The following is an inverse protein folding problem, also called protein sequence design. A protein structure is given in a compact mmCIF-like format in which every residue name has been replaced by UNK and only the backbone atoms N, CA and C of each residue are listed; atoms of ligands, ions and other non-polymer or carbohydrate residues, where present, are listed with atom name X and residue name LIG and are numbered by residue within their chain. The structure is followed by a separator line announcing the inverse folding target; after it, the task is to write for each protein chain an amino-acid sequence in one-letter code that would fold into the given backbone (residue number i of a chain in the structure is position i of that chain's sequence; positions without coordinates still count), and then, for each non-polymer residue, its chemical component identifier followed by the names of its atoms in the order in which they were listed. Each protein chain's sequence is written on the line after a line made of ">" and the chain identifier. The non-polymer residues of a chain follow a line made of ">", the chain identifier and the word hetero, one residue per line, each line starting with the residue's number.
data_IF_027692510549
#
_entry.id   IF_027692510549
#
_cell.length_a   1.000
_cell.length_b   1.000
_cell.length_c   1.000
_cell.angle_alpha   90.00
_cell.angle_beta   90.00
_cell.angle_gamma   90.00
#
_symmetry.space_group_name_H-M   'P 1'
#
loop_
_entity.id
_entity.type
_entity.pdbx_description
1 polymer ?
#
# COMPACT_ATOMS: atom_id res chain seq x y z
N UNK A 1 -8.62 -7.61 19.29
CA UNK A 1 -8.56 -7.22 17.77
C UNK A 1 -9.60 -7.77 17.25
N UNK A 2 -10.89 -7.23 16.72
CA UNK A 2 -11.40 -7.48 15.80
C UNK A 2 -11.03 -7.54 14.54
N UNK A 3 -11.12 -8.97 14.06
CA UNK A 3 -10.28 -9.51 13.10
C UNK A 3 -11.73 -9.40 11.90
N UNK A 4 -11.40 -8.98 11.15
CA UNK A 4 -12.34 -8.42 10.03
C UNK A 4 -11.82 -9.41 8.43
N UNK A 5 -13.04 -9.71 7.92
CA UNK A 5 -13.19 -10.88 7.19
C UNK A 5 -13.04 -9.73 5.99
N UNK A 6 -11.80 -9.68 4.70
CA UNK A 6 -11.55 -9.10 3.51
C UNK A 6 -13.03 -9.22 2.48
N UNK A 7 -13.46 -10.08 2.60
CA UNK A 7 -14.66 -10.31 1.54
C UNK A 7 -15.55 -9.52 2.13
N UNK A 8 -16.02 -9.36 3.55
CA UNK A 8 -16.88 -8.58 4.27
C UNK A 8 -16.99 -7.01 4.10
N UNK A 9 -15.53 -6.69 4.63
CA UNK A 9 -15.04 -5.73 4.05
C UNK A 9 -15.05 -4.62 2.86
N UNK A 10 -14.63 -5.57 2.05
CA UNK A 10 -15.12 -5.04 0.50
C UNK A 10 -16.42 -4.82 -0.03
N UNK A 11 -17.37 -5.86 0.51
CA UNK A 11 -18.81 -5.56 0.16
C UNK A 11 -19.51 -4.83 1.26
N UNK A 12 -18.70 -4.31 2.39
CA UNK A 12 -19.06 -3.39 2.98
C UNK A 12 -18.96 -1.59 2.56
N UNK A 13 -17.42 -1.65 2.34
CA UNK A 13 -17.39 -0.35 1.28
C UNK A 13 -17.83 -0.60 0.12
N UNK A 14 -18.36 -1.12 -0.75
CA UNK A 14 -18.75 -1.55 -1.63
C UNK A 14 -20.21 -0.65 -1.39
N UNK A 15 -20.85 -0.69 -0.39
CA UNK A 15 -22.45 -0.75 -0.09
C UNK A 15 -22.24 0.70 0.87
N UNK A 16 -21.53 1.08 1.48
CA UNK A 16 -21.22 2.37 2.74
C UNK A 16 -20.53 3.58 1.26
N UNK A 17 -19.98 3.15 0.62
CA UNK A 17 -19.55 4.49 -0.24
C UNK A 17 -20.55 4.23 -1.73
N UNK A 18 -20.89 5.27 -1.91
CA UNK A 18 -21.93 5.76 -3.08
C UNK A 18 -21.33 4.87 -4.60
N UNK A 19 -22.20 4.08 -5.29
CA UNK A 19 -21.56 3.51 -6.50
C UNK A 19 -21.16 4.93 -7.32
N UNK A 20 -21.88 5.74 -7.55
CA UNK A 20 -21.34 6.85 -9.02
C UNK A 20 -19.90 7.44 -8.08
N UNK A 21 -19.50 7.23 -6.91
CA UNK A 21 -17.88 7.11 -6.26
C UNK A 21 -16.55 5.88 -7.06
N UNK A 22 -17.44 5.07 -7.02
CA UNK A 22 -16.50 3.59 -6.80
C UNK A 22 -15.96 3.87 -8.36
N UNK A 23 -15.33 4.53 -9.49
CA UNK A 23 -15.03 5.00 -10.36
C UNK A 23 -14.02 5.42 -10.17
N UNK A 24 -13.75 6.57 -8.70
CA UNK A 24 -13.18 7.19 -8.43
C UNK A 24 -12.10 6.86 -7.28
N UNK A 25 -12.64 5.29 -7.07
CA UNK A 25 -11.23 4.80 -6.34
C UNK A 25 -10.79 3.57 -6.21
N UNK A 26 -9.86 3.00 -5.67
CA UNK A 26 -9.26 2.20 -5.57
C UNK A 26 -8.37 1.82 -4.70
N UNK A 27 -8.86 0.50 -4.18
CA UNK A 27 -8.10 -0.27 -2.70
C UNK A 27 -6.73 -0.70 -2.64
N UNK A 28 -5.73 0.06 -1.95
CA UNK A 28 -4.59 -0.74 -1.86
C UNK A 28 -4.03 -0.95 -0.39
N UNK A 29 -2.99 -1.27 0.03
CA UNK A 29 -2.26 -2.03 1.02
C UNK A 29 -2.94 -3.17 1.53
N UNK A 30 -2.97 -3.22 3.06
CA UNK A 30 -3.13 -4.53 3.37
C UNK A 30 -4.61 -5.49 3.22
N UNK A 31 -5.46 -4.68 2.99
CA UNK A 31 -6.51 -5.25 2.26
C UNK A 31 -6.91 -5.76 1.22
N UNK A 32 -6.39 -4.80 0.18
CA UNK A 32 -6.31 -5.31 -1.51
C UNK A 32 -5.54 -6.80 -1.34
N UNK A 33 -4.12 -6.62 -0.72
CA UNK A 33 -3.25 -7.69 -0.79
C UNK A 33 -4.14 -9.13 -0.13
N UNK A 34 -5.06 -8.92 0.88
CA UNK A 34 -5.78 -9.77 1.81
C UNK A 34 -7.01 -10.72 0.99
N UNK A 35 -7.59 -9.51 0.29
CA UNK A 35 -8.76 -9.69 -0.36
C UNK A 35 -8.30 -10.57 -1.56
N UNK A 36 -7.30 -10.34 -2.39
CA UNK A 36 -6.52 -11.50 -3.20
C UNK A 36 -6.31 -12.62 -2.87
N UNK A 37 -6.02 -12.86 -1.78
CA UNK A 37 -5.84 -14.20 -1.25
C UNK A 37 -6.54 -14.89 -0.27
N UNK A 38 -7.39 -14.48 -0.68
CA UNK A 38 -8.91 -14.75 0.45
C UNK A 38 -8.42 -16.21 0.70
N UNK A 39 -8.54 -16.95 -0.45
CA UNK A 39 -9.02 -18.28 -0.47
C UNK A 39 -7.80 -19.34 -0.16
N UNK A 40 -6.40 -18.50 -0.22
CA UNK A 40 -4.96 -19.10 0.30
C UNK A 40 -5.08 -18.66 1.38
N UNK A 41 -5.61 -18.09 2.27
CA UNK A 41 -6.02 -17.39 3.30
C UNK A 41 -6.40 -18.45 4.59
N UNK A 42 -7.56 -19.08 3.97
CA UNK A 42 -8.49 -20.01 4.42
C UNK A 42 -9.39 -19.33 4.91
N UNK A 43 -9.89 -18.33 5.20
CA UNK A 43 -10.65 -17.07 5.82
C UNK A 43 -10.14 -16.81 7.23
N UNK A 44 -8.88 -17.01 7.09
CA UNK A 44 -8.43 -16.13 8.05
C UNK A 44 -8.36 -14.81 8.05
N UNK A 45 -8.91 -14.03 9.35
CA UNK A 45 -9.15 -12.42 9.35
C UNK A 45 -7.90 -11.93 9.76
N UNK A 46 -7.63 -10.91 9.10
CA UNK A 46 -6.83 -10.14 8.73
C UNK A 46 -6.93 -9.14 10.02
N UNK A 47 -6.05 -8.97 10.81
CA UNK A 47 -5.70 -7.45 11.93
C UNK A 47 -5.13 -6.16 10.64
N UNK A 48 -6.34 -5.64 9.87
CA UNK A 48 -6.23 -4.21 9.37
C UNK A 48 -7.31 -3.83 9.85
N UNK A 49 -7.26 -2.80 10.33
CA UNK A 49 -8.51 -1.63 10.85
C UNK A 49 -8.81 -0.57 9.44
N UNK A 50 -7.80 -0.56 8.85
CA UNK A 50 -7.22 0.84 7.86
C UNK A 50 -7.63 0.22 6.64
N UNK A 51 -8.26 0.69 6.05
CA UNK A 51 -8.58 0.49 4.05
C UNK A 51 -8.12 1.76 3.91
N UNK A 52 -7.16 1.61 2.72
CA UNK A 52 -6.01 2.61 2.08
C UNK A 52 -6.98 2.47 1.07
N UNK A 53 -7.95 4.18 1.30
CA UNK A 53 -8.57 4.01 -0.57
C UNK A 53 -7.48 5.14 -1.30
N UNK A 54 -6.95 5.00 -2.38
CA UNK A 54 -6.88 5.68 -3.47
C UNK A 54 -7.64 6.14 -4.27
N UNK A 55 -8.39 7.83 -3.74
CA UNK A 55 -9.01 8.40 -4.87
C UNK A 55 -8.23 8.86 -6.29
N UNK A 56 -9.37 8.70 -6.97
CA UNK A 56 -9.26 8.60 -8.57
C UNK A 56 -10.38 9.75 -9.39
N UNK A 57 -9.87 10.51 -10.66
CA UNK A 57 -8.63 10.41 -11.26
C UNK A 57 -7.81 11.24 -10.03
N UNK A 58 -6.45 10.31 -10.02
CA UNK A 58 -5.80 10.49 -8.90
C UNK A 58 -4.59 12.07 -9.25
N UNK A 59 -4.77 12.95 -8.62
CA UNK A 59 -3.34 13.84 -8.15
C UNK A 59 -4.79 15.05 -8.38
N UNK A 60 -5.96 14.51 -8.41
CA UNK A 60 -7.02 15.77 -8.74
C UNK A 60 -7.41 15.78 -7.67
N UNK A 61 -7.14 17.14 -6.80
CA UNK A 61 -7.19 17.23 -5.26
C UNK A 61 -8.88 17.98 -5.50
N UNK A 62 -9.92 18.33 -6.45
CA UNK A 62 -10.78 18.55 -6.43
C UNK A 62 -11.95 17.28 -6.22
N UNK A 63 -11.62 16.43 -7.03
CA UNK A 63 -11.96 15.11 -6.66
C UNK A 63 -12.16 14.37 -5.79
N UNK A 64 -10.84 14.70 -4.52
CA UNK A 64 -10.66 14.35 -2.89
C UNK A 64 -11.71 14.76 -2.07
N UNK A 65 -11.65 16.52 -2.95
CA UNK A 65 -12.79 17.13 -2.13
C UNK A 65 -14.40 16.53 -1.93
N UNK A 66 -14.18 16.56 -3.16
CA UNK A 66 -15.56 16.19 -3.46
C UNK A 66 -15.93 15.03 -2.89
N UNK A 67 -15.58 14.02 -3.30
CA UNK A 67 -15.77 13.15 -2.44
C UNK A 67 -15.96 13.18 -0.79
N UNK A 68 -14.70 13.76 -0.04
CA UNK A 68 -14.47 13.79 1.47
C UNK A 68 -15.90 14.34 1.53
N UNK A 69 -16.33 15.70 1.08
CA UNK A 69 -17.90 16.55 1.32
C UNK A 69 -18.72 15.21 1.35
N UNK A 70 -19.23 14.63 0.16
CA UNK A 70 -20.29 13.88 -0.16
C UNK A 70 -19.81 12.60 0.59
N UNK A 71 -19.01 12.30 1.20
CA UNK A 71 -19.21 10.76 2.15
C UNK A 71 -19.36 11.84 3.30
N UNK A 72 -19.22 12.60 4.03
CA UNK A 72 -19.04 14.15 5.50
C UNK A 72 -20.67 13.98 5.28
N UNK A 73 -21.48 14.80 3.80
CA UNK A 73 -23.11 14.56 4.11
C UNK A 73 -24.02 13.51 4.43
N UNK A 74 -23.36 12.58 3.94
CA UNK A 74 -24.08 11.09 4.16
C UNK A 74 -23.76 10.31 5.82
N UNK A 75 -23.16 11.31 6.32
CA UNK A 75 -23.24 10.82 7.35
C UNK A 75 -21.60 10.16 7.89
N UNK A 76 -20.87 10.12 7.36
CA UNK A 76 -19.20 9.81 7.31
C UNK A 76 -18.65 10.68 8.55
N UNK A 77 -18.11 9.97 9.57
CA UNK A 77 -17.79 10.78 10.22
C UNK A 77 -16.02 10.55 10.89
N UNK A 78 -15.28 11.83 11.12
CA UNK A 78 -13.87 11.65 11.08
C UNK A 78 -13.30 11.12 12.29
N UNK A 79 -12.31 10.85 12.03
CA UNK A 79 -11.80 9.83 13.02
C UNK A 79 -10.87 10.91 13.93
N UNK A 80 -10.50 10.23 15.50
CA UNK A 80 -9.67 11.24 15.96
C UNK A 80 -8.48 11.64 15.58
N UNK A 81 -7.79 11.18 14.66
CA UNK A 81 -6.60 11.97 13.90
C UNK A 81 -6.88 13.01 13.02
N UNK A 82 -8.21 12.60 12.44
CA UNK A 82 -8.68 13.25 11.51
C UNK A 82 -9.19 14.78 11.48
N UNK A 83 -8.23 15.94 12.27
CA UNK A 83 -9.02 17.25 12.53
C UNK A 83 -8.27 18.43 11.29
N UNK A 84 -8.91 19.55 11.27
CA UNK A 84 -8.39 20.59 10.75
C UNK A 84 -7.16 21.23 11.29
N UNK A 85 -6.37 21.72 10.20
CA UNK A 85 -5.13 22.80 10.61
C UNK A 85 -5.89 24.27 10.02
N UNK A 86 -5.31 25.72 10.80
CA UNK A 86 -5.71 26.83 10.16
C UNK A 86 -5.50 27.23 9.01
N UNK A 87 -4.14 26.65 8.80
CA UNK A 87 -3.14 27.12 7.92
C UNK A 87 -2.53 25.69 6.73
N UNK A 88 -2.54 25.97 5.57
CA UNK A 88 -2.01 24.83 4.51
C UNK A 88 -0.37 24.63 5.28
N UNK A 89 0.64 25.81 5.43
CA UNK A 89 1.61 25.56 6.26
C UNK A 89 1.41 25.03 7.36
N UNK A 90 3.34 24.52 7.88
CA UNK A 90 3.91 23.66 6.95
C UNK A 90 3.13 22.49 7.02
N UNK A 91 3.06 22.39 5.30
CA UNK A 91 2.03 20.97 4.55
C UNK A 91 2.40 19.69 5.38
N UNK A 92 3.56 19.19 6.13
CA UNK A 92 4.03 17.73 6.67
C UNK A 92 3.25 17.60 7.93
N UNK A 93 2.76 18.78 8.64
CA UNK A 93 1.95 19.04 9.89
C UNK A 93 0.59 18.49 9.52
N UNK A 94 0.14 18.60 8.29
CA UNK A 94 -1.73 18.39 8.03
C UNK A 94 -1.55 17.17 8.66
N UNK A 95 -3.37 16.69 8.61
CA UNK A 95 -3.68 15.53 8.66
C UNK A 95 -4.42 14.91 7.29
N UNK A 96 -4.03 13.75 7.34
CA UNK A 96 -4.66 12.96 6.75
C UNK A 96 -6.48 13.25 6.59
N UNK A 97 -7.33 12.61 5.65
CA UNK A 97 -8.85 12.65 5.66
C UNK A 97 -8.72 11.28 5.73
N UNK A 98 -9.57 10.96 7.34
CA UNK A 98 -10.20 9.14 7.43
C UNK A 98 -11.04 9.33 8.30
N UNK A 99 -12.37 9.05 7.58
CA UNK A 99 -13.41 8.59 7.62
C UNK A 99 -13.86 7.66 8.18
N UNK A 100 -14.97 7.38 9.40
CA UNK A 100 -15.60 6.18 9.47
C UNK A 100 -17.03 6.16 8.78
N UNK A 101 -17.45 4.63 8.53
CA UNK A 101 -18.64 4.91 7.86
C UNK A 101 -19.69 5.13 8.75
N UNK A 102 -21.14 5.31 8.12
CA UNK A 102 -22.38 5.71 8.99
C UNK A 102 -22.34 4.65 9.83
N UNK A 103 -22.79 4.29 11.21
CA UNK A 103 -22.78 2.91 11.84
C UNK A 103 -21.51 2.69 12.67
N UNK A 104 -21.35 0.89 12.69
CA UNK A 104 -20.03 0.26 13.34
C UNK A 104 -18.92 0.84 12.86
N UNK A 105 -17.60 1.45 13.90
CA UNK A 105 -16.41 2.36 13.66
C UNK A 105 -15.71 0.88 13.52
N UNK A 106 -15.85 -0.24 12.59
CA UNK A 106 -15.13 -1.48 12.74
C UNK A 106 -13.83 -1.24 11.74
N UNK A 107 -13.60 -0.33 10.71
CA UNK A 107 -13.06 0.34 9.80
C UNK A 107 -13.27 1.74 9.53
N UNK A 108 -12.08 2.27 9.37
CA UNK A 108 -12.08 3.76 8.22
C UNK A 108 -11.30 3.52 7.36
N UNK A 109 -11.89 4.61 6.25
CA UNK A 109 -11.27 4.90 5.23
C UNK A 109 -9.85 6.02 5.16
N UNK A 110 -8.85 5.72 4.87
CA UNK A 110 -7.52 6.96 4.83
C UNK A 110 -7.57 7.39 3.09
N UNK A 111 -7.63 8.47 3.04
CA UNK A 111 -7.46 9.54 1.56
C UNK A 111 -5.74 9.36 1.26
N UNK A 112 -5.80 9.13 -0.11
CA UNK A 112 -4.21 8.63 -0.81
C UNK A 112 -4.32 9.62 -2.23
N UNK A 113 -3.62 9.89 -2.14
CA UNK A 113 -3.23 11.23 -3.20
C UNK A 113 -2.12 10.41 -4.54
N UNK A 114 -2.21 9.94 -5.84
CA UNK A 114 -0.80 8.96 -6.58
C UNK A 114 0.00 10.42 -6.99
N UNK A 115 1.01 10.22 -6.82
CA UNK A 115 2.31 11.14 -7.15
C UNK A 115 1.92 11.97 -8.00
N UNK A 116 2.32 12.83 -8.35
CA UNK A 116 2.72 13.46 -10.11
C UNK A 116 4.04 12.89 -10.84
N UNK A 117 4.04 12.78 -12.34
CA UNK A 117 4.90 12.28 -12.52
C UNK A 117 6.48 12.78 -12.26
N UNK A 118 6.24 13.85 -12.22
CA UNK A 118 8.00 14.79 -11.62
C UNK A 118 8.00 14.87 -10.47
N UNK A 119 6.81 14.09 -9.43
CA UNK A 119 7.16 14.16 -7.90
C UNK A 119 8.68 12.97 -7.56
N UNK A 120 9.83 13.85 -7.30
CA UNK A 120 11.06 13.22 -6.93
C UNK A 120 11.17 12.77 -5.03
N UNK A 121 10.31 13.75 -4.41
CA UNK A 121 10.22 13.61 -2.89
C UNK A 121 9.80 12.19 -2.92
N UNK A 122 10.25 11.62 -1.40
CA UNK A 122 9.63 10.22 -1.90
C UNK A 122 8.19 10.41 -0.68
N UNK A 123 7.78 11.36 -0.07
CA UNK A 123 6.51 11.70 0.26
C UNK A 123 6.39 13.23 0.22
N UNK A 124 5.10 13.83 -0.52
CA UNK A 124 4.57 15.06 -0.12
C UNK A 124 3.43 15.00 0.21
N UNK A 125 3.23 15.79 1.04
CA UNK A 125 1.34 16.01 1.28
C UNK A 125 0.99 17.52 0.79
N UNK A 126 0.18 17.07 -0.03
CA UNK A 126 -0.75 17.97 -0.98
C UNK A 126 -1.92 18.42 -0.04
N UNK A 127 -2.22 19.92 0.21
CA UNK A 127 -3.02 20.73 1.40
C UNK A 127 -4.43 20.76 0.16
N UNK A 128 -4.92 20.23 1.42
CA UNK A 128 -6.85 20.09 0.94
C UNK A 128 -7.14 21.29 1.72
N UNK A 129 -7.81 22.13 1.17
CA UNK A 129 -8.90 23.43 2.14
C UNK A 129 -10.40 22.53 2.04
N UNK A 130 -11.08 22.69 3.18
CA UNK A 130 -12.16 22.12 3.40
C UNK A 130 -13.19 23.14 3.95
N UNK A 131 -14.13 23.47 4.36
CA UNK A 131 -15.00 24.52 4.63
C UNK A 131 -14.68 24.50 6.78
N UNK A 132 -14.09 23.55 7.09
CA UNK A 132 -13.85 23.80 8.33
C UNK A 132 -11.85 23.89 8.56
N UNK A 133 -11.39 24.14 7.60
CA UNK A 133 -10.26 24.32 7.36
C UNK A 133 -9.12 23.59 6.70
N UNK A 134 -7.98 23.09 6.78
CA UNK A 134 -6.49 22.47 5.96
C UNK A 134 -6.88 20.98 6.33
N UNK A 135 -6.52 20.28 5.40
CA UNK A 135 -6.01 18.59 5.62
C UNK A 135 -4.60 18.34 4.18
N UNK A 136 -4.48 17.61 4.61
CA UNK A 136 -3.37 17.01 4.11
C UNK A 136 -3.74 15.73 2.87
N UNK A 137 -3.24 15.58 1.87
CA UNK A 137 -3.59 14.33 1.14
C UNK A 137 -1.85 13.90 0.83
N UNK A 138 -1.65 12.52 1.20
CA UNK A 138 -0.19 12.19 1.26
C UNK A 138 -0.08 11.34 0.13
N UNK A 139 1.06 11.91 -0.33
CA UNK A 139 1.41 11.34 -1.82
C UNK A 139 2.62 10.60 -1.68
N UNK A 140 2.74 9.37 -2.22
CA UNK A 140 4.19 8.90 -1.80
C UNK A 140 4.26 8.93 -3.73
N UNK A 141 5.87 8.40 -4.25
CA UNK A 141 6.65 8.90 -4.90
C UNK A 141 6.15 7.49 -5.87
N UNK A 142 5.74 6.05 -5.26
CA UNK A 142 6.04 5.19 -5.88
C UNK A 142 4.54 4.73 -5.94
N UNK A 143 3.57 5.01 -5.43
CA UNK A 143 2.35 4.81 -5.18
C UNK A 143 1.68 4.72 -6.67
N UNK A 144 2.42 5.35 -7.87
CA UNK A 144 1.83 5.51 -9.53
C UNK A 144 1.62 4.17 -9.45
N UNK A 145 2.54 3.29 -9.25
CA UNK A 145 2.79 2.03 -9.90
C UNK A 145 1.49 1.35 -9.92
N UNK A 146 1.18 1.17 -8.39
CA UNK A 146 -0.32 0.41 -7.78
C UNK A 146 -1.62 0.79 -8.74
N UNK A 147 -1.80 1.78 -9.49
CA UNK A 147 -2.50 2.55 -10.39
C UNK A 147 -2.88 1.43 -11.51
N UNK A 148 -1.52 0.92 -11.58
CA UNK A 148 -1.50 -0.06 -13.20
C UNK A 148 -1.96 -1.37 -12.94
N UNK A 149 -2.76 -1.69 -13.96
CA UNK A 149 -3.03 -3.22 -13.76
C UNK A 149 -3.77 -3.89 -12.11
N UNK A 150 -4.88 -2.81 -12.34
CA UNK A 150 -6.04 -3.07 -11.16
C UNK A 150 -6.49 -3.73 -11.80
N UNK A 151 -6.94 -4.41 -10.66
CA UNK A 151 -8.16 -5.88 -10.29
C UNK A 151 -9.39 -5.42 -10.15
N UNK A 152 -10.35 -5.87 -10.71
CA UNK A 152 -12.07 -5.57 -10.07
C UNK A 152 -12.01 -6.62 -9.30
N UNK A 153 -12.63 -6.17 -7.77
CA UNK A 153 -13.42 -7.26 -7.07
C UNK A 153 -14.82 -7.49 -7.54
N UNK A 154 -15.57 -8.51 -7.14
CA UNK A 154 -16.76 -9.66 -7.22
C UNK A 154 -18.13 -8.07 -6.68
N UNK A 155 -17.44 -7.71 -5.95
CA UNK A 155 -18.32 -6.39 -5.62
C UNK A 155 -18.52 -5.15 -6.24
N UNK A 156 -17.28 -5.06 -7.46
CA UNK A 156 -17.07 -4.20 -8.43
C UNK A 156 -16.60 -2.84 -8.19
N UNK A 157 -15.49 -3.45 -7.28
CA UNK A 157 -14.49 -1.83 -6.55
C UNK A 157 -13.16 -2.31 -7.00
N UNK A 158 -12.95 -1.56 -7.34
CA UNK A 158 -10.94 -1.63 -8.11
C UNK A 158 -10.57 -1.96 -7.07
N UNK A 159 -8.71 -2.61 -7.05
CA UNK A 159 -7.83 -2.56 -5.96
C UNK A 159 -6.49 -2.54 -7.05
N UNK A 160 -5.65 -2.08 -6.52
CA UNK A 160 -4.30 -2.59 -6.67
C UNK A 160 -3.58 -4.43 -6.31
N UNK A 161 -3.29 -4.93 -7.46
CA UNK A 161 -2.34 -6.19 -7.72
C UNK A 161 -1.40 -6.64 -6.89
N UNK A 162 -1.14 -7.54 -6.43
CA UNK A 162 0.25 -7.72 -5.34
C UNK A 162 1.07 -7.65 -6.09
N UNK A 163 1.24 -7.68 -7.50
CA UNK A 163 2.76 -7.38 -8.06
C UNK A 163 3.08 -5.90 -7.94
N UNK A 164 1.93 -5.42 -8.09
CA UNK A 164 2.49 -3.72 -8.55
C UNK A 164 2.63 -3.03 -7.24
N UNK A 165 2.05 -3.51 -5.89
CA UNK A 165 2.03 -3.56 -4.34
C UNK A 165 4.26 -3.87 -4.01
N UNK A 166 4.18 -5.13 -4.51
CA UNK A 166 5.34 -5.13 -4.16
C UNK A 166 7.05 -4.30 -4.57
N UNK A 167 6.26 -3.99 -6.11
CA UNK A 167 7.39 -3.29 -6.80
C UNK A 167 7.14 -1.71 -6.28
N UNK A 168 5.75 -1.12 -5.70
CA UNK A 168 5.87 0.15 -5.13
C UNK A 168 6.75 -0.15 -3.57
N UNK A 169 6.33 -0.99 -2.70
CA UNK A 169 7.24 -1.03 -1.58
C UNK A 169 8.72 -1.16 -2.24
N UNK A 170 9.65 -2.03 -2.74
CA UNK A 170 10.41 -2.40 -3.32
C UNK A 170 10.97 -1.09 -3.47
N UNK A 171 10.11 -0.22 -4.28
CA UNK A 171 11.02 0.96 -5.08
C UNK A 171 11.41 2.17 -3.71
N UNK A 172 10.00 2.23 -2.89
CA UNK A 172 9.81 2.91 -1.49
C UNK A 172 11.53 2.34 -0.16
N UNK A 173 11.98 1.53 -0.72
CA UNK A 173 13.05 1.04 0.55
C UNK A 173 14.07 0.42 -0.56
N UNK A 174 14.76 1.52 -0.85
CA UNK A 174 16.02 0.79 -1.75
C UNK A 174 16.98 0.74 -0.68
N UNK A 175 16.97 1.15 0.92
CA UNK A 175 17.92 0.34 1.56
C UNK A 175 16.93 0.32 3.07
N UNK A 176 17.78 -0.46 4.40
CA UNK A 176 17.08 -0.59 5.37
C UNK A 176 17.30 0.83 6.21
N UNK A 177 16.10 1.62 6.21
CA UNK A 177 16.06 3.00 6.78
C UNK A 177 16.19 2.58 9.04
N UNK A 178 16.17 3.75 9.38
CA UNK A 178 16.04 3.54 11.06
C UNK A 178 14.72 4.32 11.61
N UNK A 179 14.05 4.30 10.80
CA UNK A 179 12.60 4.67 11.06
C UNK A 179 11.83 3.63 11.35
N UNK A 180 11.25 3.88 12.90
CA UNK A 180 10.20 2.21 13.74
C UNK A 180 8.62 3.10 13.64
N UNK A 181 8.04 1.76 14.12
CA UNK A 181 6.49 2.03 13.99
C UNK A 181 6.39 2.56 15.22
N UNK A 182 5.69 3.76 15.53
CA UNK A 182 5.52 4.50 16.55
C UNK A 182 4.58 3.83 17.74
N UNK A 183 3.34 3.13 17.10
CA UNK A 183 2.45 3.31 17.65
C UNK A 183 1.73 1.47 16.96
N UNK A 184 0.42 0.97 17.65
CA UNK A 184 -0.02 -0.23 17.62
C UNK A 184 1.24 -1.64 18.08
N UNK A 185 0.42 -2.92 17.38
CA UNK A 185 1.03 -3.76 17.86
C UNK A 185 2.04 -4.24 17.16
N UNK A 186 2.72 -3.31 16.21
CA UNK A 186 3.87 -3.72 15.88
C UNK A 186 5.01 -2.43 16.33
N UNK A 187 4.70 -1.71 17.00
CA UNK A 187 5.35 -0.51 17.89
C UNK A 187 7.35 -0.62 17.89
N UNK A 188 8.14 0.00 17.79
CA UNK A 188 9.25 -0.28 17.98
C UNK A 188 10.38 -1.24 16.96
N UNK A 189 8.88 -1.72 15.63
CA UNK A 189 10.13 -2.56 14.39
C UNK A 189 10.25 -2.03 13.56
N UNK A 190 11.05 -2.08 12.86
CA UNK A 190 11.77 -1.30 11.54
C UNK A 190 10.42 -1.15 10.61
N UNK A 191 10.19 0.28 10.13
CA UNK A 191 9.19 0.39 9.23
C UNK A 191 9.58 -0.03 7.63
N UNK A 192 11.51 -0.12 6.97
CA UNK A 192 11.47 -0.32 5.99
C UNK A 192 11.28 -1.87 5.93
N UNK A 193 11.76 -2.80 6.89
CA UNK A 193 11.62 -4.31 7.59
C UNK A 193 10.16 -4.85 7.25
N UNK A 194 8.90 -4.17 7.89
CA UNK A 194 7.81 -4.04 7.85
C UNK A 194 7.04 -4.08 6.23
N UNK A 195 7.70 -2.85 5.75
CA UNK A 195 6.84 -3.01 4.34
C UNK A 195 8.11 -3.40 2.97
N UNK A 196 9.46 -4.23 3.16
CA UNK A 196 9.93 -5.29 2.64
C UNK A 196 9.32 -6.75 3.01
N UNK A 197 9.39 -6.88 4.44
CA UNK A 197 8.96 -8.04 4.78
C UNK A 197 7.16 -8.21 3.95
N UNK A 198 6.64 -7.93 3.84
CA UNK A 198 5.72 -7.64 2.80
C UNK A 198 6.01 -7.61 1.66
N UNK A 199 6.40 -7.49 0.86
CA UNK A 199 7.19 -7.77 0.04
C UNK A 199 7.18 -9.53 -0.59
N UNK A 200 7.89 -9.70 0.67
CA UNK A 200 7.73 -11.44 0.70
C UNK A 200 7.41 -11.86 0.76
N UNK A 201 6.04 -11.67 1.73
CA UNK A 201 4.98 -12.29 2.27
C UNK A 201 3.53 -12.55 0.76
N UNK A 202 4.04 -11.62 -0.22
CA UNK A 202 3.13 -11.38 -1.12
C UNK A 202 3.88 -12.45 -2.31
N UNK A 203 5.06 -12.59 -2.63
CA UNK A 203 5.49 -13.15 -3.18
C UNK A 203 5.60 -14.75 -3.11
N UNK A 204 5.48 -14.80 -1.97
CA UNK A 204 5.31 -16.37 -0.76
C UNK A 204 3.21 -17.28 -1.44
N UNK A 205 2.50 -15.71 -0.90
CA UNK A 205 1.32 -16.07 -1.15
C UNK A 205 1.04 -16.25 -2.67
N UNK A 206 1.15 -15.10 -3.67
CA UNK A 206 1.50 -15.32 -5.06
C UNK A 206 1.98 -17.16 -5.70
N UNK A 207 2.66 -17.18 -5.25
CA UNK A 207 3.91 -18.71 -6.05
C UNK A 207 4.55 -18.44 -6.78
N UNK A 208 5.45 -19.47 -7.21
CA UNK A 208 6.45 -19.44 -8.18
C UNK A 208 6.10 -18.90 -9.77
N UNK A 209 5.02 -19.83 -10.09
CA UNK A 209 4.50 -19.75 -11.67
C UNK A 209 4.23 -18.18 -12.03
N UNK A 210 3.60 -17.65 -10.75
CA UNK A 210 2.53 -16.37 -11.11
C UNK A 210 3.79 -15.36 -11.25
N UNK A 211 4.84 -15.35 -9.93
CA UNK A 211 5.32 -14.76 -9.75
C UNK A 211 6.76 -14.45 -10.82
N UNK A 212 6.78 -15.51 -11.62
CA UNK A 212 8.07 -15.42 -12.96
C UNK A 212 7.43 -14.64 -13.89
N UNK A 213 6.01 -13.67 -13.47
CA UNK A 213 5.63 -13.27 -14.87
C UNK A 213 5.93 -11.64 -14.54
N UNK A 214 6.18 -11.27 -13.22
CA UNK A 214 6.46 -9.96 -12.76
C UNK A 214 7.55 -8.97 -13.24
N UNK A 215 8.56 -9.24 -13.83
CA UNK A 215 9.73 -8.73 -14.56
C UNK A 215 9.00 -7.68 -15.68
N UNK A 216 8.43 -8.33 -16.82
CA UNK A 216 7.83 -7.87 -17.61
C UNK A 216 6.71 -6.43 -17.69
N UNK A 217 6.10 -6.72 -16.78
CA UNK A 217 5.08 -6.23 -16.09
C UNK A 217 5.47 -4.95 -15.18
N UNK A 218 6.81 -5.41 -14.41
CA UNK A 218 7.34 -4.53 -13.69
C UNK A 218 8.35 -3.27 -14.58
N UNK A 219 8.92 -4.21 -15.78
CA UNK A 219 9.31 -3.19 -16.46
C UNK A 219 8.23 -2.18 -17.28
N UNK A 220 7.51 -2.71 -17.97
CA UNK A 220 6.53 -1.49 -18.43
C UNK A 220 5.83 -0.93 -17.71
N UNK A 221 5.52 -1.06 -16.30
CA UNK A 221 5.03 -0.08 -15.44
C UNK A 221 6.45 0.63 -14.67
N UNK A 222 7.77 0.78 -14.88
CA UNK A 222 8.68 1.33 -15.04
C UNK A 222 8.79 2.90 -15.93
N UNK A 223 8.47 2.16 -16.88
CA UNK A 223 8.85 2.72 -18.54
C UNK A 223 7.15 4.13 -18.06
N UNK A 224 6.85 3.53 -17.71
CA UNK A 224 4.92 4.25 -17.88
C UNK A 224 5.16 5.38 -17.17
N UNK A 225 5.45 5.02 -15.66
CA UNK A 225 5.51 5.35 -14.31
C UNK A 225 6.60 6.92 -14.08
N UNK A 226 8.28 6.13 -14.88
CA UNK A 226 9.21 6.66 -14.85
C UNK A 226 9.97 6.48 -15.81
N UNK A 227 9.77 7.45 -16.88
CA UNK A 227 10.36 7.75 -18.75
C UNK A 227 11.69 7.32 -18.85
N UNK A 228 12.44 8.47 -17.81
CA UNK A 228 13.24 9.56 -17.49
C UNK A 228 14.58 8.39 -16.47
N UNK A 229 14.04 6.94 -15.47
CA UNK A 229 14.54 7.11 -14.76
C UNK A 229 14.44 5.41 -14.33
N UNK A 230 13.75 4.86 -15.16
CA UNK A 230 12.85 3.61 -15.06
C UNK A 230 14.51 2.57 -14.90
N UNK A 231 15.33 2.76 -16.27
CA UNK A 231 16.51 1.58 -16.33
C UNK A 231 17.25 1.98 -14.68
N UNK A 232 17.39 3.23 -13.86
CA UNK A 232 18.05 3.10 -13.07
C UNK A 232 17.18 2.50 -11.58
N UNK A 233 16.01 2.54 -11.81
CA UNK A 233 14.83 2.43 -10.81
C UNK A 233 14.87 0.99 -10.89
N UNK A 234 14.98 0.04 -11.98
CA UNK A 234 14.98 -1.61 -12.27
C UNK A 234 16.46 -1.97 -11.73
N UNK A 235 17.24 -0.84 -12.03
CA UNK A 235 18.49 -2.12 -11.49
C UNK A 235 18.44 -1.96 -10.18
N UNK A 236 17.99 -1.41 -9.29
CA UNK A 236 18.30 -0.93 -8.15
C UNK A 236 16.88 -1.14 -7.24
N UNK A 237 15.78 -1.64 -7.66
CA UNK A 237 14.67 -2.10 -7.22
C UNK A 237 14.97 -3.00 -6.13
N UNK A 238 16.16 -3.95 -6.01
CA UNK A 238 16.23 -5.01 -5.16
C UNK A 238 17.22 -4.58 -3.49
N UNK A 239 17.81 -3.34 -3.63
CA UNK A 239 19.20 -3.00 -3.08
C UNK A 239 18.65 -3.03 -1.74
N UNK A 240 17.64 -2.89 -1.46
CA UNK A 240 17.01 -2.62 0.37
C UNK A 240 16.83 -3.91 0.72
N UNK A 241 16.01 -5.07 -0.47
CA UNK A 241 15.73 -6.22 -0.16
C UNK A 241 17.16 -7.03 -0.09
N UNK A 242 18.01 -6.98 -0.50
CA UNK A 242 19.52 -7.26 -0.58
C UNK A 242 20.03 -7.15 0.96
N UNK A 243 19.78 -6.07 1.12
CA UNK A 243 20.28 -5.31 2.69
C UNK A 243 19.42 -6.13 3.90
N UNK A 244 18.20 -6.02 3.15
CA UNK A 244 17.36 -6.88 4.75
C UNK A 244 17.62 -8.28 4.97
N UNK A 245 18.27 -9.37 3.90
CA UNK A 245 18.31 -10.55 3.82
C UNK A 245 19.89 -11.00 4.53
N UNK A 246 20.45 -9.57 4.90
CA UNK A 246 21.51 -9.86 4.72
C UNK A 246 22.03 -9.41 6.57
N UNK A 247 20.45 -8.89 6.88
CA UNK A 247 20.51 -8.36 8.31
C UNK A 247 19.40 -9.46 9.65
N UNK A 248 20.42 -9.96 10.01
CA UNK A 248 19.03 -11.25 11.13
C UNK A 248 18.18 -10.04 11.53
N UNK A 249 18.71 -9.05 12.20
CA UNK A 249 17.33 -8.29 13.31
C UNK A 249 16.29 -7.47 12.14
N UNK A 250 16.84 -7.34 11.15
CA UNK A 250 15.95 -6.57 10.41
C UNK A 250 15.00 -8.12 9.68
N UNK A 251 15.38 -9.02 8.95
CA UNK A 251 14.74 -9.74 9.19
C UNK A 251 13.93 -10.51 9.98
N UNK A 252 14.45 -10.50 11.13
CA UNK A 252 13.17 -10.87 12.17
C UNK A 252 12.19 -9.83 12.49
N UNK A 253 12.35 -8.31 12.58
CA UNK A 253 11.56 -7.15 12.18
C UNK A 253 10.37 -7.81 11.38
N UNK A 254 10.57 -8.12 10.22
CA UNK A 254 10.02 -8.73 8.73
C UNK A 254 9.49 -10.05 9.23
N UNK A 255 9.30 -10.82 9.64
CA UNK A 255 9.06 -12.02 10.12
C UNK A 255 7.81 -11.59 11.18
N UNK A 256 8.15 -11.08 11.81
CA UNK A 256 7.40 -10.39 13.50
C UNK A 256 6.16 -10.04 12.58
N UNK A 257 6.37 -8.48 11.57
CA UNK A 257 5.41 -8.17 10.92
C UNK A 257 4.63 -8.46 10.12
N UNK A 258 4.96 -9.99 9.61
CA UNK A 258 4.40 -10.92 8.51
C UNK A 258 3.61 -11.41 9.17
N UNK A 259 4.00 -12.37 10.14
CA UNK A 259 2.88 -13.24 11.43
C UNK A 259 2.02 -12.26 12.19
N UNK A 260 2.08 -10.65 12.10
CA UNK A 260 1.06 -10.37 12.64
C UNK A 260 0.32 -10.16 11.99
N UNK A 261 0.43 -9.83 10.42
CA UNK A 261 0.05 -9.52 9.15
C UNK A 261 -0.73 -10.28 8.18
N UNK A 262 0.10 -10.37 7.09
CA UNK A 262 -0.91 -11.42 5.87
C UNK A 262 -0.52 -12.72 6.25
N UNK A 263 0.65 -12.86 6.86
CA UNK A 263 1.04 -14.77 7.08
C UNK A 263 0.49 -15.09 8.40
N UNK A 264 -0.41 -14.51 9.19
CA UNK A 264 -0.42 -14.74 10.00
C UNK A 264 -1.01 -16.66 10.25
N UNK A 265 -0.37 -16.65 11.12
CA UNK A 265 -0.58 -18.59 11.77
C UNK A 265 -0.45 -19.44 11.01
N UNK A 266 0.54 -18.82 9.39
CA UNK A 266 0.91 -19.88 8.75
C UNK A 266 2.49 -20.37 8.80
N UNK A 267 3.34 -20.40 9.83
CA UNK A 267 4.21 -20.63 11.05
C UNK A 267 5.40 -20.03 10.06
N UNK A 268 5.45 -19.13 9.38
CA UNK A 268 6.80 -18.81 8.68
C UNK A 268 7.43 -18.41 9.78
N UNK A 269 8.58 -18.89 9.49
CA UNK A 269 10.05 -18.68 10.03
C UNK A 269 11.10 -17.68 9.27
N UNK A 270 11.75 -16.86 9.88
CA UNK A 270 12.74 -16.27 9.60
C UNK A 270 13.39 -16.77 8.00
N UNK A 271 14.14 -18.15 8.48
CA UNK A 271 14.67 -18.96 7.51
C UNK A 271 13.79 -19.16 5.98
N UNK A 272 12.26 -19.70 6.25
CA UNK A 272 11.26 -19.64 5.03
C UNK A 272 11.06 -17.94 4.49
N UNK A 273 11.09 -17.28 5.18
CA UNK A 273 10.88 -15.77 4.92
C UNK A 273 12.57 -15.51 4.26
N UNK A 274 13.36 -15.60 4.09
CA UNK A 274 14.63 -15.42 4.00
C UNK A 274 15.09 -16.09 2.16
N UNK A 275 14.29 -17.79 2.23
CA UNK A 275 14.58 -18.34 1.15
C UNK A 275 13.78 -18.16 0.07
N UNK A 276 12.73 -17.12 0.34
CA UNK A 276 11.38 -16.70 -0.22
C UNK A 276 12.29 -15.24 -1.22
N UNK A 277 12.53 -14.78 -0.59
CA UNK A 277 13.24 -13.64 -0.48
C UNK A 277 14.85 -13.61 -1.47
N UNK A 278 15.24 -14.40 -1.34
CA UNK A 278 16.65 -14.85 -1.93
C UNK A 278 15.72 -15.57 -3.33
N UNK A 279 14.70 -16.12 -3.57
CA UNK A 279 14.39 -16.59 -4.90
C UNK A 279 13.73 -15.63 -5.62
N UNK A 280 12.94 -14.24 -4.55
CA UNK A 280 12.51 -13.23 -5.47
C UNK A 280 13.79 -12.39 -6.02
N UNK A 281 15.31 -12.20 -5.43
CA UNK A 281 15.76 -11.96 -6.09
C UNK A 281 16.36 -12.17 -7.10
N UNK A 282 16.37 -13.93 -7.62
CA UNK A 282 16.74 -14.86 -8.63
C UNK A 282 15.69 -14.50 -9.78
N UNK A 283 14.68 -15.00 -9.42
CA UNK A 283 13.38 -15.18 -10.51
C UNK A 283 12.79 -13.66 -10.83
N UNK A 284 12.98 -12.73 -10.01
CA UNK A 284 12.50 -11.52 -10.53
C UNK A 284 13.44 -10.71 -10.79
N UNK A 285 14.03 -9.81 -9.62
CA UNK A 285 14.70 -8.68 -9.55
C UNK A 285 16.03 -8.68 -10.45
N UNK A 286 16.92 -9.87 -10.28
CA UNK A 286 18.31 -10.04 -11.78
C UNK A 286 17.58 -9.88 -12.96
N UNK A 287 16.56 -10.72 -12.97
CA UNK A 287 15.82 -10.94 -14.51
C UNK A 287 15.45 -9.31 -14.89
N UNK A 288 14.76 -8.53 -14.40
CA UNK A 288 14.49 -7.34 -14.17
C UNK A 288 15.62 -6.11 -14.70
N UNK A 289 16.58 -6.33 -13.81
CA UNK A 289 17.84 -5.79 -13.87
C UNK A 289 18.49 -6.11 -14.82
N UNK A 290 18.76 -7.21 -15.41
CA UNK A 290 19.07 -7.56 -16.67
C UNK A 290 18.72 -6.97 -18.07
N UNK A 291 17.08 -7.03 -17.88
CA UNK A 291 16.16 -6.46 -18.67
C UNK A 291 16.67 -4.75 -19.24
N UNK A 292 16.67 -4.23 -18.27
CA UNK A 292 16.94 -2.68 -18.27
C UNK A 292 18.19 -2.55 -18.75
N UNK A 293 19.07 -3.52 -19.01
CA UNK A 293 20.59 -3.27 -19.70
C UNK A 293 20.64 -3.67 -21.13
N UNK A 294 19.82 -3.90 -21.65
CA UNK A 294 19.97 -4.75 -22.52
C UNK A 294 20.74 -5.92 -23.28
#
# INVERSE_FOLDING_TARGET
>A
MNRLDPNALFTRIATDVPSELHPYLFVTGSLAAAYYFLAKLEGRAINTKDADLVVHPAGNVGACRHMARTLLDLGWTRTAECYPKPSPDPADELRAIRLYPPGPHDYFIEFLNLPRREQTEPKRWIPLEMDDGWYGLPSFRFLGVTSLNRLTSSVGLEYASPSMMALANLLSHPRIGSDRIESGPMQGLLRSAKDLGRVIALVRLTGREETELWPETWLEALEHCFPEEWKNLAGRVGDGLRELLHDDNALEDARKTTDVGLLSGMNVVAEMLKATGERLLLDVIDPLADMARG
#
